data_IF_924309758751
#
_entry.id   IF_924309758751
#
_cell.length_a   1.000
_cell.length_b   1.000
_cell.length_c   1.000
_cell.angle_alpha   90.00
_cell.angle_beta   90.00
_cell.angle_gamma   90.00
#
_symmetry.space_group_name_H-M   'P 1'
#
loop_
_entity.id
_entity.type
_entity.pdbx_description
1 polymer ?
#
# COMPACT_ATOMS: atom_id res chain seq x y z
N UNK A 1 8.36 5.88 -10.74
CA UNK A 1 8.06 4.74 -10.61
C UNK A 1 9.13 4.12 -11.26
N UNK A 2 9.60 3.05 -10.45
CA UNK A 2 10.70 2.49 -10.17
C UNK A 2 10.84 1.83 -11.75
N UNK A 3 11.03 1.67 -12.51
CA UNK A 3 11.04 0.73 -13.99
C UNK A 3 11.69 -0.33 -13.10
N UNK A 4 10.94 -1.48 -13.63
CA UNK A 4 11.16 -2.76 -13.66
C UNK A 4 12.20 -3.43 -14.80
N UNK A 5 13.49 -3.99 -14.66
CA UNK A 5 14.23 -4.92 -15.92
C UNK A 5 13.73 -6.09 -15.89
N UNK A 6 14.18 -6.29 -17.25
CA UNK A 6 13.69 -7.80 -17.28
C UNK A 6 14.80 -8.40 -17.13
N UNK A 7 14.35 -9.94 -15.93
CA UNK A 7 15.83 -10.47 -15.35
C UNK A 7 16.48 -11.29 -16.29
N UNK A 8 16.58 -11.20 -17.36
CA UNK A 8 17.17 -12.41 -18.50
C UNK A 8 18.02 -11.33 -19.21
N UNK A 9 17.08 -9.94 -19.75
CA UNK A 9 18.18 -8.91 -20.80
C UNK A 9 17.97 -7.09 -20.42
N UNK A 10 17.61 -7.53 -19.60
CA UNK A 10 17.78 -6.13 -18.69
C UNK A 10 16.88 -5.01 -19.14
N UNK A 11 15.85 -5.35 -20.16
CA UNK A 11 15.25 -4.62 -21.11
C UNK A 11 13.65 -4.16 -19.99
N UNK A 12 13.19 -3.11 -20.03
CA UNK A 12 11.88 -2.47 -19.22
C UNK A 12 10.93 -4.00 -19.14
N UNK A 13 10.12 -4.20 -18.05
CA UNK A 13 9.49 -5.59 -18.15
C UNK A 13 8.33 -5.65 -16.82
N UNK A 14 7.12 -5.88 -17.64
CA UNK A 14 5.79 -5.43 -16.35
C UNK A 14 5.53 -6.99 -16.13
N UNK A 15 5.93 -7.96 -16.60
CA UNK A 15 5.56 -9.83 -16.62
C UNK A 15 6.69 -10.07 -14.61
N UNK A 16 5.70 -9.76 -14.23
CA UNK A 16 6.61 -9.86 -12.64
C UNK A 16 6.31 -11.71 -12.85
N UNK A 17 7.44 -12.15 -11.31
CA UNK A 17 7.14 -13.44 -11.58
C UNK A 17 5.73 -13.86 -10.58
N UNK A 18 4.91 -14.93 -11.10
CA UNK A 18 3.84 -15.07 -9.98
C UNK A 18 4.19 -15.69 -8.86
N UNK A 19 4.84 -16.31 -8.67
CA UNK A 19 5.49 -17.04 -7.19
C UNK A 19 6.21 -15.78 -6.62
N UNK A 20 6.81 -15.55 -6.66
CA UNK A 20 7.51 -14.61 -5.48
C UNK A 20 7.42 -12.92 -6.13
N UNK A 21 7.19 -12.25 -7.06
CA UNK A 21 6.53 -11.00 -7.95
C UNK A 21 8.06 -10.02 -7.27
N UNK A 22 9.41 -10.85 -7.15
CA UNK A 22 11.02 -10.31 -6.80
C UNK A 22 11.50 -9.54 -8.15
N UNK A 23 10.90 -10.77 -9.27
CA UNK A 23 12.03 -10.34 -10.18
C UNK A 23 10.63 -10.24 -11.61
N UNK A 24 10.76 -9.36 -12.57
CA UNK A 24 10.20 -8.93 -13.63
C UNK A 24 10.82 -9.45 -15.01
N UNK A 25 10.54 -9.78 -16.20
CA UNK A 25 10.36 -10.41 -17.25
C UNK A 25 9.70 -9.70 -18.30
N UNK A 26 10.35 -9.08 -19.70
CA UNK A 26 9.69 -8.48 -20.79
C UNK A 26 8.78 -9.38 -21.56
N UNK A 27 8.72 -11.26 -21.77
CA UNK A 27 8.15 -11.95 -22.22
C UNK A 27 8.32 -13.75 -21.13
N UNK A 28 7.55 -14.40 -21.57
CA UNK A 28 7.53 -15.61 -20.79
C UNK A 28 8.96 -16.62 -21.10
N UNK A 29 9.32 -16.13 -22.73
CA UNK A 29 10.91 -17.45 -22.99
C UNK A 29 11.30 -16.72 -22.11
N UNK A 30 12.05 -15.48 -22.11
CA UNK A 30 12.84 -15.16 -20.51
C UNK A 30 12.91 -15.57 -19.63
N UNK A 31 11.33 -15.41 -19.43
CA UNK A 31 11.07 -16.41 -17.54
C UNK A 31 11.37 -17.61 -17.77
N UNK A 32 11.18 -18.78 -18.73
CA UNK A 32 11.41 -19.79 -19.13
C UNK A 32 13.28 -20.10 -18.55
N UNK A 33 14.07 -19.47 -19.30
CA UNK A 33 14.93 -19.23 -19.47
C UNK A 33 15.78 -19.26 -18.16
N UNK A 34 15.32 -18.10 -17.65
CA UNK A 34 16.00 -17.80 -15.90
C UNK A 34 15.34 -18.90 -15.10
N UNK A 35 14.43 -19.37 -15.21
CA UNK A 35 13.57 -20.20 -14.25
C UNK A 35 14.46 -21.16 -13.92
N UNK A 36 15.53 -22.00 -14.59
CA UNK A 36 16.35 -22.80 -14.47
C UNK A 36 16.87 -22.34 -13.38
N UNK A 37 17.74 -21.16 -12.87
CA UNK A 37 18.53 -20.51 -12.01
C UNK A 37 17.70 -19.68 -10.66
N UNK A 38 16.10 -19.48 -11.02
CA UNK A 38 15.59 -18.85 -10.48
C UNK A 38 14.36 -19.97 -9.48
N UNK A 39 14.48 -20.90 -9.73
CA UNK A 39 13.29 -21.89 -9.49
C UNK A 39 13.77 -22.31 -7.85
N UNK A 40 15.64 -21.91 -7.23
CA UNK A 40 15.62 -22.08 -5.81
C UNK A 40 15.51 -21.27 -4.92
N UNK A 41 15.61 -19.82 -5.98
CA UNK A 41 15.53 -18.69 -5.20
C UNK A 41 14.27 -17.65 -5.10
N UNK A 42 13.27 -18.62 -5.84
CA UNK A 42 11.67 -17.87 -6.20
C UNK A 42 11.16 -17.68 -4.68
N UNK A 43 10.42 -18.88 -4.41
CA UNK A 43 9.48 -18.01 -3.02
C UNK A 43 10.71 -18.43 -1.91
N UNK A 44 11.04 -18.12 -0.91
CA UNK A 44 12.06 -18.48 0.22
C UNK A 44 10.93 -18.92 1.90
N UNK A 45 9.83 -18.46 1.79
CA UNK A 45 8.79 -19.40 2.29
C UNK A 45 7.49 -20.11 1.85
N UNK A 46 7.50 -20.90 3.03
CA UNK A 46 5.50 -21.32 2.51
C UNK A 46 4.69 -20.99 3.96
N UNK A 47 3.62 -21.24 3.11
CA UNK A 47 2.29 -21.06 4.22
C UNK A 47 1.69 -22.76 5.04
N UNK A 48 2.28 -23.06 6.24
CA UNK A 48 1.74 -23.92 7.06
C UNK A 48 1.10 -23.57 8.09
N UNK A 49 0.19 -24.71 8.64
CA UNK A 49 -0.17 -24.56 9.79
C UNK A 49 0.06 -25.53 10.76
N UNK A 50 0.14 -25.12 11.78
CA UNK A 50 0.46 -26.16 13.32
C UNK A 50 -0.48 -25.54 14.61
N UNK A 51 -0.76 -26.73 15.16
CA UNK A 51 -1.49 -26.57 16.27
C UNK A 51 -1.10 -25.54 17.26
N UNK A 52 0.25 -25.10 17.56
CA UNK A 52 1.09 -24.61 18.45
C UNK A 52 0.63 -22.99 17.95
N UNK A 53 1.18 -22.32 16.95
CA UNK A 53 1.00 -20.80 16.52
C UNK A 53 -0.24 -21.02 15.33
N UNK A 54 -0.60 -22.02 15.05
CA UNK A 54 -1.30 -21.93 13.88
C UNK A 54 -1.11 -21.32 12.38
N UNK A 55 -1.37 -20.64 11.60
CA UNK A 55 -0.98 -20.18 9.84
C UNK A 55 0.18 -19.59 10.58
N UNK A 56 1.15 -20.16 10.21
CA UNK A 56 2.73 -19.77 10.18
C UNK A 56 3.49 -19.27 9.09
N UNK A 57 4.38 -18.92 8.83
CA UNK A 57 5.52 -19.25 7.67
C UNK A 57 6.55 -19.76 7.96
N UNK A 58 7.42 -20.70 7.17
CA UNK A 58 8.45 -21.52 7.64
C UNK A 58 9.32 -21.07 6.28
N UNK A 59 10.92 -21.31 6.23
CA UNK A 59 11.80 -20.92 5.35
C UNK A 59 11.80 -22.36 4.48
N UNK A 60 11.56 -22.39 2.99
CA UNK A 60 11.72 -22.79 1.74
C UNK A 60 12.95 -23.52 1.27
N UNK A 61 13.96 -22.70 2.07
CA UNK A 61 14.98 -22.75 1.46
C UNK A 61 16.32 -22.16 2.56
N UNK A 62 17.53 -22.38 2.69
CA UNK A 62 18.54 -21.81 3.39
C UNK A 62 17.95 -20.40 3.15
N UNK A 63 18.49 -19.39 4.23
CA UNK A 63 17.95 -18.32 3.79
C UNK A 63 19.90 -17.67 4.30
N UNK A 64 20.29 -16.47 3.68
CA UNK A 64 21.58 -15.78 3.79
C UNK A 64 21.13 -14.16 4.42
N UNK A 65 22.08 -13.71 5.01
CA UNK A 65 21.89 -12.61 5.62
C UNK A 65 22.15 -11.45 4.75
N UNK A 66 20.67 -10.56 4.88
CA UNK A 66 20.41 -9.66 3.64
C UNK A 66 19.58 -10.63 2.28
N UNK A 67 18.86 -11.46 2.07
CA UNK A 67 17.96 -12.37 1.52
C UNK A 67 16.53 -11.54 2.15
N UNK A 68 15.96 -10.91 0.52
CA UNK A 68 14.73 -10.79 0.79
C UNK A 68 13.63 -11.75 1.03
N UNK A 69 13.24 -12.02 2.00
CA UNK A 69 11.73 -12.87 2.13
C UNK A 69 10.44 -12.85 2.01
N UNK A 70 10.33 -11.48 2.42
CA UNK A 70 8.67 -10.96 1.76
C UNK A 70 9.14 -9.64 1.49
N UNK A 71 8.27 -8.82 0.44
CA UNK A 71 8.08 -8.02 -0.08
C UNK A 71 6.73 -7.21 -0.87
N UNK A 72 5.98 -6.45 -0.18
CA UNK A 72 4.54 -6.26 -0.13
C UNK A 72 4.31 -5.24 0.28
N UNK A 73 3.00 -4.40 -0.60
CA UNK A 73 2.62 -2.83 -0.55
C UNK A 73 2.13 -2.52 1.01
N UNK A 74 1.57 -1.58 1.04
CA UNK A 74 0.77 -2.00 2.25
C UNK A 74 -0.76 -1.80 1.52
N UNK A 75 -1.33 -2.76 2.47
CA UNK A 75 -2.74 -2.73 2.46
C UNK A 75 -3.36 -1.13 2.17
N UNK A 76 -3.15 -0.41 3.85
CA UNK A 76 -3.26 0.84 4.42
C UNK A 76 -1.92 1.11 4.98
N UNK A 77 -2.13 2.83 4.95
CA UNK A 77 -0.71 3.36 6.12
C UNK A 77 -1.50 4.93 6.25
N UNK A 78 -0.95 5.23 7.67
CA UNK A 78 -1.41 6.96 7.99
C UNK A 78 -0.89 7.02 9.16
N UNK A 79 -0.82 8.36 9.69
CA UNK A 79 -0.31 8.74 10.77
C UNK A 79 -0.16 7.66 12.11
N UNK A 80 1.07 7.74 12.80
CA UNK A 80 0.99 7.41 14.43
C UNK A 80 0.15 8.61 14.77
N UNK A 81 -0.60 8.58 16.01
CA UNK A 81 -1.48 9.50 16.60
C UNK A 81 -0.64 9.73 17.61
N UNK A 82 0.48 9.60 18.48
CA UNK A 82 1.05 9.81 19.38
C UNK A 82 2.53 10.85 18.95
N UNK A 83 2.88 11.03 17.81
CA UNK A 83 3.33 12.01 17.40
C UNK A 83 2.65 13.73 17.03
N UNK A 84 1.65 13.35 17.12
CA UNK A 84 1.00 14.82 17.04
C UNK A 84 0.36 15.58 17.93
N UNK A 85 0.87 15.65 19.14
CA UNK A 85 0.54 16.18 20.65
C UNK A 85 1.84 17.57 20.65
N UNK A 86 2.99 16.76 19.47
CA UNK A 86 3.90 18.28 19.86
C UNK A 86 4.62 18.95 18.69
N UNK A 87 4.03 18.05 17.23
CA UNK A 87 4.39 18.10 15.83
C UNK A 87 5.45 17.52 16.17
N UNK A 88 5.98 17.51 14.72
CA UNK A 88 5.19 17.67 12.84
C UNK A 88 4.53 16.67 13.16
N UNK A 89 3.05 16.87 12.28
CA UNK A 89 2.12 16.25 11.88
C UNK A 89 2.22 16.05 10.32
N UNK A 90 1.91 14.63 9.90
CA UNK A 90 1.86 14.11 8.18
C UNK A 90 0.82 15.00 7.43
N UNK A 91 0.73 15.31 6.64
CA UNK A 91 0.17 16.00 5.62
C UNK A 91 -0.74 14.86 4.92
N UNK A 92 -1.96 15.29 5.40
CA UNK A 92 -3.15 13.65 4.90
C UNK A 92 -3.31 13.39 3.56
N UNK A 93 -2.72 14.54 2.55
CA UNK A 93 -2.30 14.19 1.17
C UNK A 93 -1.04 13.65 1.24
N UNK A 94 0.18 13.93 1.35
CA UNK A 94 1.46 13.58 0.93
C UNK A 94 2.19 12.64 2.24
N UNK A 95 1.27 12.60 3.38
CA UNK A 95 2.70 12.41 5.01
C UNK A 95 3.59 12.90 4.77
N UNK A 96 3.96 14.20 4.01
CA UNK A 96 4.75 14.82 4.41
C UNK A 96 4.76 15.74 6.24
N UNK A 97 5.91 15.64 6.79
CA UNK A 97 6.02 15.92 8.24
C UNK A 97 5.79 17.58 7.41
N UNK A 98 4.60 18.33 8.64
CA UNK A 98 4.52 19.39 8.68
C UNK A 98 4.94 20.06 9.78
N UNK A 99 4.09 21.67 10.33
CA UNK A 99 3.85 22.23 11.15
C UNK A 99 2.59 22.37 11.22
N UNK A 100 1.80 22.37 12.46
CA UNK A 100 0.44 21.85 12.09
C UNK A 100 0.41 23.91 11.90
N UNK A 101 0.39 24.16 12.91
CA UNK A 101 -0.15 25.82 13.48
C UNK A 101 0.32 26.80 12.26
N UNK A 102 1.19 26.60 11.25
CA UNK A 102 1.63 27.15 10.31
C UNK A 102 1.41 26.75 8.61
N UNK A 103 0.67 25.49 8.68
CA UNK A 103 -0.17 24.56 7.70
C UNK A 103 -1.49 25.31 7.17
N UNK A 104 -1.42 25.30 5.97
CA UNK A 104 -2.43 25.32 5.47
C UNK A 104 -3.92 24.01 5.58
N UNK A 105 -5.23 24.44 5.55
CA UNK A 105 -6.19 23.40 5.82
C UNK A 105 -6.92 22.63 4.57
N UNK A 106 -6.82 21.52 4.69
CA UNK A 106 -7.68 21.17 3.49
C UNK A 106 -9.67 21.74 3.27
N UNK A 107 -9.52 22.23 2.27
CA UNK A 107 -10.89 23.21 1.87
C UNK A 107 -12.29 21.97 2.04
N UNK A 108 -12.00 20.91 2.25
CA UNK A 108 -13.26 19.71 2.29
C UNK A 108 -13.44 19.83 3.39
N UNK A 109 -12.78 19.22 4.42
CA UNK A 109 -11.87 18.44 5.36
C UNK A 109 -11.51 19.21 6.59
N UNK A 110 -10.84 20.16 6.48
CA UNK A 110 -10.12 20.92 7.51
C UNK A 110 -8.94 20.25 8.38
N UNK A 111 -8.50 19.32 7.41
CA UNK A 111 -7.28 18.85 8.01
C UNK A 111 -5.94 19.00 7.44
N UNK A 112 -4.83 19.83 8.20
CA UNK A 112 -3.66 20.32 7.83
C UNK A 112 -2.90 19.77 6.75
N UNK A 113 -2.36 20.48 5.82
CA UNK A 113 -1.75 20.01 5.12
C UNK A 113 -0.24 20.59 4.04
N UNK A 114 0.18 20.36 3.64
CA UNK A 114 1.06 21.07 3.06
C UNK A 114 1.54 22.15 2.04
N UNK A 115 0.01 22.51 1.63
CA UNK A 115 -0.29 23.65 0.43
C UNK A 115 -1.80 22.88 -0.03
N UNK A 116 -2.33 23.83 -0.48
CA UNK A 116 -3.88 23.84 -1.01
C UNK A 116 -3.48 22.69 -2.56
N UNK A 117 -2.46 23.15 -3.13
CA UNK A 117 -2.45 21.98 -4.41
C UNK A 117 -2.14 21.03 -3.77
N UNK A 118 -2.09 20.32 -2.90
CA UNK A 118 -1.15 19.18 -2.80
C UNK A 118 -2.19 18.09 -3.84
N UNK A 119 -1.14 17.34 -4.43
CA UNK A 119 -1.91 15.85 -5.41
C UNK A 119 -2.88 15.02 -5.04
N UNK A 120 -1.97 14.65 -3.78
CA UNK A 120 -2.89 13.94 -2.28
C UNK A 120 -3.95 14.05 -2.10
N UNK A 121 -4.57 15.58 -2.08
CA UNK A 121 -5.92 16.09 -1.85
C UNK A 121 -6.61 15.10 -2.83
N UNK A 122 -6.90 15.27 -4.31
CA UNK A 122 -7.71 14.53 -5.53
C UNK A 122 -7.31 13.14 -5.62
N UNK A 123 -6.40 12.50 -5.04
CA UNK A 123 -5.75 11.02 -5.14
C UNK A 123 -6.58 10.71 -4.27
N UNK A 124 -7.61 9.29 -4.51
CA UNK A 124 -8.03 7.95 -4.42
C UNK A 124 -7.69 7.15 -2.85
N UNK A 125 -6.60 6.86 -3.77
CA UNK A 125 -5.38 5.95 -2.89
C UNK A 125 -5.19 6.52 -1.76
N UNK A 126 -4.98 7.80 -1.74
CA UNK A 126 -4.96 9.04 -0.39
C UNK A 126 -5.89 9.58 -0.17
N UNK A 127 -5.62 11.07 0.26
CA UNK A 127 -6.83 11.40 0.61
C UNK A 127 -7.88 11.79 0.35
N UNK A 128 -8.10 11.85 -1.15
CA UNK A 128 -9.25 11.94 -1.82
C UNK A 128 -10.92 11.23 -1.74
N UNK A 129 -10.61 9.87 -1.24
CA UNK A 129 -11.71 9.35 -0.67
C UNK A 129 -12.33 9.17 0.56
N UNK A 130 -11.03 9.99 1.24
CA UNK A 130 -10.84 10.15 2.68
C UNK A 130 -11.61 11.19 2.88
N UNK A 131 -11.41 12.20 2.32
CA UNK A 131 -12.14 13.56 2.49
C UNK A 131 -13.39 13.84 2.72
N UNK A 132 -14.15 13.05 2.02
CA UNK A 132 -15.45 13.08 2.12
C UNK A 132 -16.28 12.43 3.53
N UNK A 133 -15.63 11.79 3.64
CA UNK A 133 -15.62 11.19 5.36
C UNK A 133 -15.71 11.96 6.17
N UNK A 134 -14.38 12.80 6.13
CA UNK A 134 -13.46 13.29 7.33
C UNK A 134 -14.11 14.76 7.50
N UNK A 135 -14.98 14.94 6.29
CA UNK A 135 -15.99 16.25 6.34
C UNK A 135 -17.39 16.14 6.83
N UNK A 136 -17.51 15.05 7.37
CA UNK A 136 -18.90 14.86 7.95
C UNK A 136 -18.69 15.00 9.56
N UNK A 137 -17.55 15.24 9.68
CA UNK A 137 -17.70 15.48 11.04
C UNK A 137 -18.08 17.02 11.28
N UNK A 138 -18.54 17.07 13.00
CA UNK A 138 -19.29 18.26 13.50
C UNK A 138 -18.28 19.24 13.98
N UNK A 139 -17.17 18.85 14.22
CA UNK A 139 -15.97 19.32 14.97
C UNK A 139 -15.04 19.48 14.08
N UNK A 140 -14.45 20.47 14.18
CA UNK A 140 -13.21 21.27 13.39
C UNK A 140 -11.95 21.04 13.42
N UNK A 141 -11.21 20.28 12.66
CA UNK A 141 -9.85 19.63 13.59
C UNK A 141 -9.06 20.89 14.15
N UNK A 142 -9.61 21.44 14.71
CA UNK A 142 -8.34 22.67 15.17
C UNK A 142 -8.29 22.32 16.64
N UNK A 143 -8.19 21.82 17.77
CA UNK A 143 -8.51 21.29 19.02
C UNK A 143 -7.55 19.69 19.03
N UNK A 144 -7.20 18.78 19.85
CA UNK A 144 -6.97 17.47 20.16
C UNK A 144 -6.91 16.92 18.77
N UNK A 145 -6.27 17.21 17.79
CA UNK A 145 -5.88 16.81 16.23
C UNK A 145 -5.36 15.48 16.70
N UNK A 146 -4.78 14.77 17.68
CA UNK A 146 -4.14 13.64 17.88
C UNK A 146 -5.78 12.90 17.87
N UNK A 147 -6.74 12.97 18.90
CA UNK A 147 -7.83 12.10 18.85
C UNK A 147 -8.22 12.24 17.24
N UNK A 148 -8.36 12.97 16.57
CA UNK A 148 -8.56 13.02 15.27
C UNK A 148 -8.25 11.88 14.04
N UNK A 149 -6.79 12.01 14.40
CA UNK A 149 -6.32 11.15 13.42
C UNK A 149 -5.74 9.43 14.31
N UNK A 150 -6.29 8.92 15.11
CA UNK A 150 -7.45 7.82 15.92
C UNK A 150 -7.87 7.14 14.64
N UNK A 151 -8.88 8.50 14.45
CA UNK A 151 -10.12 7.51 14.01
C UNK A 151 -9.75 7.76 12.51
N UNK A 152 -9.10 8.39 11.89
CA UNK A 152 -8.45 8.49 10.42
C UNK A 152 -8.25 7.00 10.05
N UNK A 153 -7.57 6.78 10.62
CA UNK A 153 -6.89 5.05 10.16
C UNK A 153 -7.93 4.09 10.11
N UNK A 154 -8.60 3.84 11.17
CA UNK A 154 -9.61 3.15 11.17
C UNK A 154 -10.94 3.22 10.00
N UNK A 155 -11.10 4.35 9.62
CA UNK A 155 -11.75 4.70 8.38
C UNK A 155 -11.18 4.70 7.37
N UNK A 156 -9.76 4.78 7.00
CA UNK A 156 -9.00 4.39 6.08
C UNK A 156 -8.99 3.09 6.22
N UNK A 157 -8.95 2.19 6.88
CA UNK A 157 -9.09 0.82 6.78
C UNK A 157 -10.18 0.19 6.01
N UNK A 158 -11.48 0.50 7.22
CA UNK A 158 -12.81 0.30 6.17
C UNK A 158 -12.46 0.42 4.91
N UNK A 159 -12.47 2.02 4.61
CA UNK A 159 -13.00 2.12 2.91
C UNK A 159 -11.66 1.54 2.06
N UNK A 160 -10.47 1.32 2.01
CA UNK A 160 -9.71 0.34 1.27
C UNK A 160 -10.09 -0.90 1.27
N UNK A 161 -10.18 -1.25 2.67
CA UNK A 161 -10.84 -2.74 2.81
C UNK A 161 -12.22 -3.18 1.61
N UNK A 162 -13.06 -2.21 1.52
CA UNK A 162 -14.24 -1.99 0.84
C UNK A 162 -13.73 -2.11 -0.40
N UNK A 163 -12.78 -0.61 -1.20
CA UNK A 163 -12.50 -0.63 -2.44
C UNK A 163 -11.90 -1.73 -2.92
N UNK A 164 -10.90 -2.24 -1.91
CA UNK A 164 -10.31 -3.46 -2.42
C UNK A 164 -11.37 -5.39 -2.61
N UNK A 165 -11.87 -5.10 -2.22
CA UNK A 165 -13.20 -6.16 -2.00
C UNK A 165 -13.96 -5.43 -3.45
N UNK A 166 -14.26 -4.78 -3.95
CA UNK A 166 -15.46 -3.99 -4.82
C UNK A 166 -14.28 -4.58 -6.07
N UNK A 167 -12.80 -4.01 -6.42
CA UNK A 167 -11.99 -4.92 -7.33
C UNK A 167 -11.89 -6.17 -7.67
N UNK A 168 -11.87 -6.78 -6.58
CA UNK A 168 -12.18 -8.25 -6.67
C UNK A 168 -13.13 -8.79 -7.38
N UNK A 169 -13.69 -8.36 -6.65
CA UNK A 169 -15.52 -8.68 -7.66
C UNK A 169 -16.04 -8.04 -8.78
N UNK A 170 -15.38 -6.66 -9.31
CA UNK A 170 -15.26 -6.31 -10.41
C UNK A 170 -14.58 -6.77 -11.44
N UNK A 171 -13.51 -7.73 -10.96
CA UNK A 171 -12.43 -8.51 -11.72
C UNK A 171 -13.01 -9.98 -12.24
N UNK A 172 -13.86 -10.03 -11.14
CA UNK A 172 -14.78 -11.53 -11.35
C UNK A 172 -15.48 -11.41 -12.58
N UNK A 173 -16.68 -10.48 -12.61
CA UNK A 173 -17.51 -9.60 -13.60
C UNK A 173 -16.55 -9.53 -14.74
N UNK A 174 -15.70 -8.72 -14.82
CA UNK A 174 -15.16 -8.57 -15.85
C UNK A 174 -14.41 -9.77 -16.78
N UNK A 175 -13.79 -10.98 -16.09
CA UNK A 175 -13.46 -12.21 -16.22
C UNK A 175 -14.81 -13.01 -17.20
N UNK A 176 -16.03 -13.13 -16.18
CA UNK A 176 -17.17 -14.10 -16.77
C UNK A 176 -17.92 -13.48 -18.07
N UNK A 177 -17.69 -12.05 -18.57
CA UNK A 177 -18.10 -11.63 -19.45
C UNK A 177 -17.08 -11.87 -20.80
N UNK A 178 -16.05 -12.56 -21.04
CA UNK A 178 -15.15 -12.79 -22.01
C UNK A 178 -15.15 -14.23 -21.81
N UNK A 179 -15.93 -14.41 -22.02
CA UNK A 179 -16.41 -15.95 -22.06
C UNK A 179 -17.95 -16.41 -22.29
N UNK A 180 -18.76 -15.62 -22.50
CA UNK A 180 -20.05 -16.12 -23.30
C UNK A 180 -19.77 -14.55 -24.71
#
# INVERSE_FOLDING_TARGET
MAENSCAECQKPADLKCSACKLVAYCCKDHQKKHWKTHKSLCRAYEVVATKEVGRCLVASRDLNAGDVIISELPLVYGPRPHMVEEGPVPCVGCCRLIICEESPRCPGCDFPVCHLGCPGLQDGEKHGYECLILSLREVRAINGLHDFYRYVRFLTYELKKFISSQISIGLSWLLRRRLF
#
